data_IF_244200310164
#
_entry.id   IF_244200310164
#
_cell.length_a   1.000
_cell.length_b   1.000
_cell.length_c   1.000
_cell.angle_alpha   90.00
_cell.angle_beta   90.00
_cell.angle_gamma   90.00
#
_symmetry.space_group_name_H-M   'P 1'
#
loop_
_entity.id
_entity.type
_entity.pdbx_description
1 polymer ?
#
# COMPACT_ATOMS: atom_id res chain seq x y z
N UNK A 1 0.36 8.64 -6.72
CA UNK A 1 0.46 7.29 -6.40
C UNK A 1 1.81 6.78 -5.80
N UNK A 2 1.51 6.04 -4.59
CA UNK A 2 3.01 5.75 -3.93
C UNK A 2 3.31 4.34 -4.54
N UNK A 3 4.93 4.25 -4.68
CA UNK A 3 5.46 3.14 -5.06
C UNK A 3 7.02 3.26 -4.43
N UNK A 4 7.80 1.99 -4.49
CA UNK A 4 8.53 1.60 -4.18
C UNK A 4 9.98 0.87 -4.92
N UNK A 5 8.99 1.35 -6.74
CA UNK A 5 9.24 0.83 -7.40
C UNK A 5 9.99 2.20 -9.02
N UNK A 6 10.58 2.32 -9.37
CA UNK A 6 10.66 2.82 -10.71
C UNK A 6 11.43 1.90 -11.77
N UNK A 7 10.99 1.68 -12.66
CA UNK A 7 11.63 0.91 -14.02
C UNK A 7 12.91 1.42 -14.34
N UNK A 8 13.13 2.57 -14.66
CA UNK A 8 14.42 3.24 -15.26
C UNK A 8 15.67 2.84 -14.58
N UNK A 9 14.97 2.84 -12.73
CA UNK A 9 16.24 2.91 -11.75
C UNK A 9 16.82 2.03 -11.53
N UNK A 10 15.80 0.80 -11.77
CA UNK A 10 15.77 -0.44 -11.68
C UNK A 10 16.88 -1.26 -12.89
N UNK A 11 17.10 -0.70 -14.00
CA UNK A 11 17.08 -1.18 -15.33
C UNK A 11 18.36 -0.40 -14.91
N UNK A 12 18.87 0.86 -14.87
CA UNK A 12 20.17 1.72 -14.47
C UNK A 12 20.86 0.96 -13.94
N UNK A 13 20.54 0.49 -12.42
CA UNK A 13 21.34 0.08 -11.54
C UNK A 13 21.64 -1.48 -11.75
N UNK A 14 20.94 -2.36 -12.89
CA UNK A 14 21.34 -3.44 -13.29
C UNK A 14 22.21 -3.63 -14.40
N UNK A 15 22.64 -2.19 -15.23
CA UNK A 15 23.23 -1.90 -16.08
C UNK A 15 24.59 -1.08 -15.99
N UNK A 16 24.62 0.03 -15.30
CA UNK A 16 25.58 0.55 -14.59
C UNK A 16 26.69 0.32 -13.66
N UNK A 17 25.83 -0.46 -12.57
CA UNK A 17 25.84 -1.01 -11.43
C UNK A 17 25.63 -0.33 -10.19
N UNK A 18 24.84 -0.53 -8.94
CA UNK A 18 24.37 0.31 -8.38
C UNK A 18 25.62 0.95 -7.52
N UNK A 19 26.63 0.45 -7.42
CA UNK A 19 27.93 0.92 -6.36
C UNK A 19 28.76 1.78 -7.45
N UNK A 20 28.16 2.02 -8.94
CA UNK A 20 29.40 2.89 -9.47
C UNK A 20 29.06 4.08 -9.53
N UNK A 21 30.07 4.88 -9.71
CA UNK A 21 30.00 6.63 -10.05
C UNK A 21 29.09 6.66 -10.93
N UNK A 22 28.89 5.97 -11.84
CA UNK A 22 28.05 6.46 -13.42
C UNK A 22 26.55 6.08 -12.88
N UNK A 23 26.13 5.38 -12.29
CA UNK A 23 25.18 5.07 -11.91
C UNK A 23 24.71 6.75 -10.63
N UNK A 24 25.46 6.69 -9.46
CA UNK A 24 25.80 8.09 -8.91
C UNK A 24 25.08 9.18 -9.78
N UNK A 25 25.59 9.53 -10.53
CA UNK A 25 25.65 10.65 -11.45
C UNK A 25 24.39 10.46 -12.47
N UNK A 26 24.01 9.14 -13.00
CA UNK A 26 23.01 9.05 -13.49
C UNK A 26 21.99 9.25 -12.83
N UNK A 27 22.04 8.82 -11.00
CA UNK A 27 20.36 8.64 -10.21
C UNK A 27 20.41 10.19 -10.17
N UNK A 28 21.57 11.06 -10.05
CA UNK A 28 20.93 12.67 -9.13
C UNK A 28 20.60 13.00 -10.44
N UNK A 29 21.01 12.97 -11.78
CA UNK A 29 20.24 13.72 -13.18
C UNK A 29 18.44 13.48 -13.45
N UNK A 30 18.39 11.91 -12.99
CA UNK A 30 16.99 11.81 -13.05
C UNK A 30 16.42 11.29 -11.87
N UNK A 31 16.64 11.90 -10.76
CA UNK A 31 15.89 12.06 -9.41
C UNK A 31 14.41 12.53 -9.51
N UNK A 32 14.43 13.78 -10.12
CA UNK A 32 12.88 14.46 -10.62
C UNK A 32 11.85 13.55 -10.91
N UNK A 33 12.36 12.22 -12.21
CA UNK A 33 11.07 11.82 -12.40
C UNK A 33 11.42 10.36 -11.86
N UNK A 34 11.74 9.74 -11.05
CA UNK A 34 11.64 8.95 -10.05
C UNK A 34 10.50 8.48 -9.61
N UNK A 35 10.26 7.63 -10.04
CA UNK A 35 8.72 7.20 -9.42
C UNK A 35 8.68 6.48 -8.11
N UNK A 36 10.10 6.41 -7.73
CA UNK A 36 10.09 5.88 -5.92
C UNK A 36 9.99 6.76 -5.04
N UNK A 37 8.84 6.96 -4.68
CA UNK A 37 7.98 7.91 -3.69
C UNK A 37 7.62 7.52 -2.19
N UNK A 38 7.89 6.13 -1.85
CA UNK A 38 8.10 5.42 -0.69
C UNK A 38 8.73 4.52 -0.39
N UNK A 39 9.10 4.64 0.63
CA UNK A 39 10.39 4.16 1.49
C UNK A 39 9.95 2.90 2.63
N UNK A 40 9.37 2.80 3.00
CA UNK A 40 8.51 1.79 4.15
C UNK A 40 8.48 0.74 3.41
N UNK A 41 7.39 -0.59 4.30
CA UNK A 41 7.02 -1.53 4.11
C UNK A 41 5.53 -1.78 3.21
N UNK A 42 6.03 -2.57 1.87
CA UNK A 42 4.60 -2.31 1.19
C UNK A 42 3.34 -2.18 2.11
N UNK A 43 3.13 -3.10 3.28
CA UNK A 43 1.78 -3.24 4.18
C UNK A 43 1.77 -1.72 4.67
N UNK A 44 2.83 -0.83 5.09
CA UNK A 44 2.53 0.47 5.60
C UNK A 44 1.96 1.51 4.38
N UNK A 45 2.35 0.74 3.02
CA UNK A 45 2.10 1.86 1.67
C UNK A 45 0.22 1.25 1.71
N UNK A 46 -0.23 0.60 1.92
CA UNK A 46 -1.35 0.21 1.94
C UNK A 46 -2.69 1.41 2.72
N UNK A 47 -1.64 1.11 4.06
CA UNK A 47 -2.60 2.50 5.29
C UNK A 47 -2.22 3.63 4.47
N UNK A 48 -0.88 4.03 4.33
CA UNK A 48 -0.54 5.67 3.79
C UNK A 48 -1.57 6.11 2.57
N UNK A 49 -2.05 4.84 1.74
CA UNK A 49 -2.72 5.04 0.30
C UNK A 49 -4.01 5.35 0.55
N UNK A 50 -4.56 4.22 1.79
CA UNK A 50 -5.95 4.18 2.25
C UNK A 50 -6.17 5.86 2.98
N UNK A 51 -5.38 6.41 3.55
CA UNK A 51 -5.03 7.52 4.05
C UNK A 51 -5.06 8.62 3.37
N UNK A 52 -4.82 8.66 2.69
CA UNK A 52 -4.63 9.72 0.87
C UNK A 52 -6.11 9.67 0.31
N UNK A 53 -6.35 8.69 -0.03
CA UNK A 53 -7.47 8.53 -0.76
C UNK A 53 -8.42 8.79 0.08
N UNK A 54 -8.61 8.66 1.43
CA UNK A 54 -10.08 9.19 2.25
C UNK A 54 -10.18 10.35 2.47
N UNK A 55 -9.08 11.11 3.00
CA UNK A 55 -8.86 12.67 2.72
C UNK A 55 -9.43 13.34 1.73
N UNK A 56 -8.33 13.17 0.46
CA UNK A 56 -9.05 13.37 -0.65
C UNK A 56 -10.64 12.95 -0.99
N UNK A 57 -11.27 11.80 -0.57
CA UNK A 57 -12.66 11.89 -0.70
C UNK A 57 -13.51 13.25 -0.33
N UNK A 58 -13.20 13.59 0.86
CA UNK A 58 -13.83 14.91 1.47
C UNK A 58 -13.55 16.30 0.88
N UNK A 59 -12.32 16.39 0.58
CA UNK A 59 -11.27 17.42 0.23
C UNK A 59 -11.65 17.99 -0.81
N UNK A 60 -11.64 16.71 -2.10
CA UNK A 60 -11.83 17.03 -3.91
C UNK A 60 -12.93 16.51 -4.19
N UNK A 61 -13.37 15.43 -3.85
CA UNK A 61 -14.52 14.42 -4.78
C UNK A 61 -15.91 14.96 -4.25
N UNK A 62 -16.22 15.29 -2.57
CA UNK A 62 -17.58 15.77 -2.19
C UNK A 62 -18.06 14.25 -1.67
N UNK A 63 -17.37 12.93 -1.53
CA UNK A 63 -17.84 11.31 -1.93
C UNK A 63 -17.31 10.96 -0.26
N UNK A 64 -18.04 9.87 0.18
CA UNK A 64 -17.59 9.29 1.31
C UNK A 64 -17.49 7.59 1.31
N UNK A 65 -16.40 7.17 1.33
CA UNK A 65 -16.32 5.56 1.41
C UNK A 65 -17.18 4.73 2.60
N UNK A 66 -17.63 4.40 2.25
CA UNK A 66 -18.50 3.24 3.38
C UNK A 66 -17.92 1.99 4.29
N UNK A 67 -17.38 1.12 3.11
CA UNK A 67 -16.37 0.25 3.37
C UNK A 67 -14.85 0.73 3.15
N UNK A 68 -14.42 -0.93 3.44
CA UNK A 68 -12.76 -1.20 3.39
C UNK A 68 -13.01 -2.66 3.40
N UNK A 69 -12.66 -2.96 1.69
CA UNK A 69 -12.10 -4.49 1.59
C UNK A 69 -10.07 -4.53 2.21
N UNK A 70 -10.77 -5.80 3.01
CA UNK A 70 -8.85 -5.68 3.46
C UNK A 70 -8.91 -7.68 3.18
N UNK A 71 -7.48 -7.85 3.27
CA UNK A 71 -7.18 -9.76 2.57
C UNK A 71 -6.97 -9.99 3.97
N UNK A 72 -6.81 -9.66 4.91
CA UNK A 72 -7.21 -10.40 6.19
C UNK A 72 -6.10 -9.67 7.81
N UNK A 73 -5.61 -9.05 7.19
CA UNK A 73 -5.07 -7.93 8.19
C UNK A 73 -6.03 -6.91 8.46
N UNK A 74 -5.86 -5.88 9.63
CA UNK A 74 -6.87 -5.08 10.04
C UNK A 74 -6.09 -3.57 10.36
N UNK A 75 -5.11 -3.52 10.38
CA UNK A 75 -4.21 -2.58 10.40
C UNK A 75 -4.94 -1.13 9.44
N UNK A 76 -4.66 -1.32 7.99
CA UNK A 76 -5.63 -0.48 7.59
C UNK A 76 -7.32 0.18 7.82
N UNK A 77 -7.96 -0.72 8.35
CA UNK A 77 -9.04 -0.20 8.67
C UNK A 77 -8.65 0.56 10.17
N UNK A 78 -8.05 0.04 11.09
CA UNK A 78 -7.80 0.25 12.99
C UNK A 78 -7.11 1.90 12.61
N UNK A 79 -5.97 2.07 11.45
CA UNK A 79 -5.43 3.71 10.90
C UNK A 79 -6.83 5.07 10.41
N UNK A 80 -7.87 3.88 9.89
CA UNK A 80 -8.67 4.87 9.39
C UNK A 80 -9.76 4.79 10.22
N UNK A 81 -9.87 4.82 11.12
CA UNK A 81 -10.68 4.79 11.92
C UNK A 81 -10.34 5.45 13.36
N UNK A 82 -8.83 5.55 13.50
CA UNK A 82 -8.02 6.98 14.21
C UNK A 82 -8.47 8.09 13.62
N UNK A 83 -8.29 7.85 11.66
CA UNK A 83 -7.44 8.99 11.15
C UNK A 83 -9.19 9.88 11.53
N UNK A 84 -10.66 8.92 11.37
CA UNK A 84 -12.11 9.61 11.73
C UNK A 84 -12.13 10.67 10.73
N UNK A 85 -12.06 10.63 9.48
CA UNK A 85 -12.68 11.71 8.59
C UNK A 85 -14.01 11.93 8.58
N UNK A 86 -14.62 11.20 8.59
CA UNK A 86 -16.32 11.58 8.29
C UNK A 86 -16.57 11.82 9.80
N UNK A 87 -16.34 12.56 11.22
CA UNK A 87 -16.58 12.38 12.39
C UNK A 87 -17.51 11.34 12.98
N UNK A 88 -18.45 11.56 13.63
CA UNK A 88 -19.38 10.32 14.37
C UNK A 88 -20.53 10.58 13.10
N UNK A 89 -20.65 11.28 11.98
CA UNK A 89 -21.45 11.35 11.27
C UNK A 89 -21.45 9.58 10.41
N UNK A 90 -20.47 9.23 10.12
CA UNK A 90 -20.77 7.87 9.54
C UNK A 90 -19.70 6.78 10.17
N UNK A 91 -20.34 5.61 10.09
CA UNK A 91 -19.47 4.36 10.48
C UNK A 91 -18.80 3.68 9.39
N UNK A 92 -17.45 3.44 9.61
CA UNK A 92 -16.73 2.66 8.32
C UNK A 92 -16.59 1.07 8.95
N UNK A 93 -17.04 0.28 7.97
CA UNK A 93 -17.18 -0.79 7.36
C UNK A 93 -16.08 -1.64 7.23
N UNK A 94 -15.62 -2.90 7.66
CA UNK A 94 -14.75 -3.78 7.92
C UNK A 94 -15.21 -4.83 6.67
N UNK A 95 -14.75 -4.86 5.39
CA UNK A 95 -14.78 -6.42 4.63
C UNK A 95 -13.98 -7.18 4.02
N UNK A 96 -13.99 -8.58 4.43
CA UNK A 96 -12.83 -9.40 3.72
C UNK A 96 -12.82 -10.03 2.58
N UNK A 97 -12.09 -9.80 1.80
CA UNK A 97 -11.67 -10.61 0.78
C UNK A 97 -12.24 -12.36 1.09
N UNK A 98 -12.90 -12.63 -0.19
CA UNK A 98 -13.62 -14.12 -0.07
C UNK A 98 -12.05 -14.57 -0.47
N UNK A 99 -11.78 -14.77 -1.35
CA UNK A 99 -10.27 -15.56 -1.78
C UNK A 99 -9.38 -15.85 -0.89
N UNK A 100 -9.08 -14.55 -0.04
CA UNK A 100 -7.92 -14.26 1.03
C UNK A 100 -8.61 -15.55 2.21
N UNK A 101 -9.91 -15.40 2.12
CA UNK A 101 -10.99 -16.18 3.58
C UNK A 101 -10.71 -17.49 2.85
N UNK A 102 -11.05 -17.88 2.14
CA UNK A 102 -10.57 -19.43 1.73
C UNK A 102 -9.13 -20.14 1.68
N UNK A 103 -8.02 -18.98 1.54
CA UNK A 103 -6.65 -19.70 1.12
C UNK A 103 -6.24 -19.70 2.90
N UNK A 104 -7.18 -19.19 3.40
CA UNK A 104 -6.73 -19.04 4.97
C UNK A 104 -7.07 -19.97 5.91
N UNK A 105 -8.55 -20.53 5.50
CA UNK A 105 -8.74 -22.04 5.67
C UNK A 105 -8.42 -23.28 5.05
N UNK A 106 -8.20 -23.03 3.80
CA UNK A 106 -7.34 -24.12 3.28
C UNK A 106 -6.04 -24.45 4.13
N UNK A 107 -5.24 -23.18 4.44
CA UNK A 107 -3.94 -23.20 4.65
C UNK A 107 -3.89 -23.94 6.10
N UNK A 108 -4.83 -23.75 7.10
CA UNK A 108 -5.13 -24.27 8.16
C UNK A 108 -5.97 -25.31 8.58
N UNK A 109 -6.75 -26.37 7.32
CA UNK A 109 -6.68 -27.64 7.14
C UNK A 109 -5.95 -28.42 6.69
N UNK A 110 -4.55 -27.50 6.00
CA UNK A 110 -3.93 -28.55 5.64
C UNK A 110 -2.58 -28.89 7.19
N UNK A 111 -2.60 -27.67 7.71
CA UNK A 111 -1.51 -27.48 8.83
C UNK A 111 -2.05 -29.03 9.55
N UNK A 112 -3.44 -29.21 9.95
CA UNK A 112 -3.89 -30.11 10.64
C UNK A 112 -3.92 -31.13 10.51
N UNK A 113 -3.35 -31.72 8.74
CA UNK A 113 -3.36 -33.25 8.29
C UNK A 113 -1.96 -33.57 8.18
N UNK A 114 -0.99 -32.68 8.79
CA UNK A 114 0.40 -32.86 9.07
C UNK A 114 0.82 -33.28 10.13
N UNK A 115 -0.06 -33.04 11.35
CA UNK A 115 -0.09 -33.54 12.48
C UNK A 115 -0.51 -35.21 12.60
#
# INVERSE_FOLDING_TARGET
MLSKYCPECTTAKRDLGENCADFSIWYKARKPECSENYVVSSNAMEVKTAEILWIRSVENCVMRYFSVLSDGDSKTYQDLLELDVYDDSMNISKEECRNHVAKRLGTELRSKVKE
#
